data_IF_399319406641
#
_entry.id   IF_399319406641
#
_cell.length_a   1.000
_cell.length_b   1.000
_cell.length_c   1.000
_cell.angle_alpha   90.00
_cell.angle_beta   90.00
_cell.angle_gamma   90.00
#
_symmetry.space_group_name_H-M   'P 1'
#
loop_
_entity.id
_entity.type
_entity.pdbx_description
1 polymer ?
#
# COMPACT_ATOMS: atom_id res chain seq x y z
N UNK A 1 -0.55 16.31 7.23
CA UNK A 1 0.13 15.11 8.24
C UNK A 1 1.99 15.56 8.37
N UNK A 2 2.28 15.36 8.85
CA UNK A 2 3.82 15.58 9.29
C UNK A 2 4.34 14.15 10.00
N UNK A 3 4.72 13.31 9.12
CA UNK A 3 5.34 12.34 9.45
C UNK A 3 7.12 12.72 10.28
N UNK A 4 7.27 12.78 11.52
CA UNK A 4 8.45 12.74 12.43
C UNK A 4 9.61 11.74 12.07
N UNK A 5 9.18 10.50 12.15
CA UNK A 5 9.68 9.15 12.31
C UNK A 5 9.01 8.23 11.07
N UNK A 6 10.12 8.02 10.28
CA UNK A 6 9.61 6.61 9.09
C UNK A 6 10.46 5.10 9.84
N UNK A 7 9.56 4.07 9.25
CA UNK A 7 10.23 2.52 9.62
C UNK A 7 11.84 3.10 9.43
N UNK A 8 12.09 3.17 7.67
CA UNK A 8 13.62 3.60 7.44
C UNK A 8 14.03 3.90 8.29
N UNK A 9 13.87 4.98 9.08
CA UNK A 9 14.92 5.27 10.03
C UNK A 9 15.15 4.55 11.67
N UNK A 10 13.84 4.29 11.61
CA UNK A 10 13.67 3.30 13.32
C UNK A 10 14.55 1.68 12.87
N UNK A 11 15.16 1.49 11.29
CA UNK A 11 15.84 0.38 10.74
C UNK A 11 17.00 0.49 10.99
N UNK A 12 17.66 1.77 10.49
CA UNK A 12 19.11 2.24 11.02
C UNK A 12 19.48 2.71 12.23
N UNK A 13 18.54 3.02 12.86
CA UNK A 13 18.95 2.89 14.73
C UNK A 13 19.04 1.74 15.26
N UNK A 14 17.92 0.73 14.51
CA UNK A 14 18.40 -0.95 15.37
C UNK A 14 19.61 -1.39 14.65
N UNK A 15 19.88 -1.44 13.35
CA UNK A 15 20.98 -1.51 12.59
C UNK A 15 22.35 -0.86 13.25
N UNK A 16 22.23 0.33 13.83
CA UNK A 16 23.16 0.76 14.38
C UNK A 16 23.90 0.06 15.46
N UNK A 17 22.76 -0.58 16.63
CA UNK A 17 22.43 -0.63 18.02
C UNK A 17 23.15 -1.80 17.52
N UNK A 18 22.80 -2.44 16.83
CA UNK A 18 23.20 -4.03 16.91
C UNK A 18 24.57 -4.25 16.45
N UNK A 19 24.78 -3.07 15.57
CA UNK A 19 26.42 -3.28 14.92
C UNK A 19 27.33 -2.59 16.38
N UNK A 20 27.28 -1.53 16.73
CA UNK A 20 27.89 -0.61 17.96
C UNK A 20 28.00 -0.92 19.53
N UNK A 21 26.61 -1.56 19.60
CA UNK A 21 25.83 -0.88 21.15
C UNK A 21 26.87 -2.42 22.10
N UNK A 22 26.65 -2.07 23.12
CA UNK A 22 26.97 -2.96 24.30
C UNK A 22 26.01 -4.06 24.28
N UNK A 23 26.15 -5.21 25.14
CA UNK A 23 25.19 -6.06 25.51
C UNK A 23 23.72 -6.01 26.11
N UNK A 24 23.72 -5.00 26.47
CA UNK A 24 22.79 -4.25 27.30
C UNK A 24 21.73 -3.50 26.14
N UNK A 25 22.74 -2.52 25.39
CA UNK A 25 21.56 -1.78 24.46
C UNK A 25 20.98 -2.67 23.34
N UNK A 26 21.59 -3.63 23.10
CA UNK A 26 20.87 -5.19 22.25
C UNK A 26 19.25 -5.47 23.23
N UNK A 27 20.23 -5.91 24.40
CA UNK A 27 18.64 -6.55 25.09
C UNK A 27 17.74 -5.52 24.93
N UNK A 28 18.13 -3.92 25.87
CA UNK A 28 17.26 -3.00 25.66
C UNK A 28 16.38 -2.59 24.12
N UNK A 29 16.97 -3.04 23.25
CA UNK A 29 16.63 -2.09 21.81
C UNK A 29 15.23 -3.78 21.08
N UNK A 30 15.66 -4.80 21.95
CA UNK A 30 14.37 -5.89 21.42
C UNK A 30 13.15 -5.50 22.53
N UNK A 31 13.36 -5.06 23.84
CA UNK A 31 11.54 -4.42 24.42
C UNK A 31 11.20 -3.38 24.06
N UNK A 32 12.46 -2.61 23.60
CA UNK A 32 11.53 -1.30 22.87
C UNK A 32 11.16 -1.23 21.22
N UNK A 33 11.32 -2.68 20.73
CA UNK A 33 11.22 -2.72 19.10
C UNK A 33 9.65 -1.99 19.14
N UNK A 34 8.46 -2.68 19.55
CA UNK A 34 7.01 -2.22 19.41
C UNK A 34 6.76 -0.74 20.02
N UNK A 35 7.43 -0.23 20.38
CA UNK A 35 7.58 1.15 21.18
C UNK A 35 8.13 2.17 19.78
N UNK A 36 9.09 1.79 19.57
CA UNK A 36 9.65 2.62 18.64
C UNK A 36 8.38 2.04 17.21
N UNK A 37 7.72 1.30 16.82
CA UNK A 37 7.13 1.29 15.83
C UNK A 37 5.75 2.22 15.74
N UNK A 38 5.31 2.21 17.24
CA UNK A 38 4.08 3.30 17.88
C UNK A 38 4.71 4.86 17.56
N UNK A 39 5.76 4.93 18.06
CA UNK A 39 6.04 6.33 18.09
C UNK A 39 6.20 6.52 16.49
N UNK A 40 6.57 5.79 15.40
CA UNK A 40 6.44 6.12 13.70
C UNK A 40 5.47 6.65 13.30
N UNK A 41 3.72 6.10 14.08
CA UNK A 41 2.87 6.25 14.04
C UNK A 41 2.51 7.54 14.38
N UNK A 42 2.10 8.31 13.04
CA UNK A 42 1.29 9.45 13.08
C UNK A 42 -0.27 9.34 12.97
N UNK A 43 -0.86 9.33 14.52
CA UNK A 43 -2.27 9.62 14.46
C UNK A 43 -2.79 10.58 14.21
N UNK A 44 -4.20 10.71 13.62
CA UNK A 44 -4.90 11.82 13.74
C UNK A 44 -6.70 11.38 14.31
N UNK A 45 -7.58 12.25 14.45
CA UNK A 45 -9.00 12.31 14.72
C UNK A 45 -9.58 10.97 14.00
N UNK A 46 -9.06 10.92 12.91
CA UNK A 46 -9.86 9.61 11.76
C UNK A 46 -8.88 8.74 11.37
N UNK A 47 -8.19 9.06 11.37
CA UNK A 47 -6.61 7.38 10.45
C UNK A 47 -5.13 7.89 11.53
N UNK A 48 -4.43 6.62 10.84
CA UNK A 48 -3.41 6.67 11.56
C UNK A 48 -2.06 6.50 10.18
N UNK A 49 -1.32 6.60 10.15
CA UNK A 49 -0.02 6.95 9.13
C UNK A 49 0.93 6.38 9.77
N UNK A 50 1.31 4.94 8.80
CA UNK A 50 2.89 4.67 9.16
C UNK A 50 3.61 4.77 7.83
N UNK A 51 4.80 5.86 7.73
CA UNK A 51 5.78 5.70 6.48
C UNK A 51 6.70 4.68 6.34
N UNK A 52 7.07 4.43 5.79
CA UNK A 52 8.15 3.38 5.37
C UNK A 52 9.78 3.73 5.19
N UNK A 53 9.70 5.44 4.95
CA UNK A 53 10.19 5.82 4.16
C UNK A 53 11.20 5.14 3.08
N UNK A 54 12.52 6.09 2.73
CA UNK A 54 13.49 5.34 1.72
C UNK A 54 14.73 4.99 2.09
N UNK A 55 15.06 3.91 2.43
CA UNK A 55 16.29 3.18 2.96
C UNK A 55 17.36 3.20 2.06
N UNK A 56 18.73 4.48 2.68
CA UNK A 56 19.73 4.96 2.24
C UNK A 56 20.78 4.05 1.79
N UNK A 57 20.49 2.62 2.54
CA UNK A 57 21.61 1.74 2.98
C UNK A 57 21.38 0.78 2.08
N UNK A 58 22.17 -0.02 1.16
CA UNK A 58 22.16 -0.95 0.30
C UNK A 58 22.37 -2.14 1.00
N UNK A 59 21.53 -2.54 1.39
CA UNK A 59 21.48 -4.11 1.90
C UNK A 59 20.22 -4.88 1.99
N UNK A 60 20.77 -6.39 2.52
CA UNK A 60 19.34 -7.08 2.54
C UNK A 60 18.33 -6.82 3.73
N UNK A 61 17.09 -6.70 2.97
CA UNK A 61 16.03 -6.20 3.51
C UNK A 61 15.05 -6.99 4.48
N UNK A 62 15.40 -8.63 4.65
CA UNK A 62 15.19 -9.30 5.52
C UNK A 62 14.39 -9.31 6.86
N UNK A 63 15.67 -8.62 7.96
CA UNK A 63 14.90 -8.81 8.86
C UNK A 63 14.42 -7.14 9.05
N UNK A 64 13.96 -6.30 8.46
CA UNK A 64 13.65 -4.96 8.58
C UNK A 64 11.74 -5.56 8.04
N UNK A 65 11.91 -6.26 6.54
CA UNK A 65 10.44 -6.92 6.56
C UNK A 65 9.94 -7.74 7.75
N UNK A 66 10.47 -8.42 8.33
CA UNK A 66 9.88 -9.12 9.27
C UNK A 66 9.59 -8.01 10.41
N UNK A 67 10.21 -6.89 10.74
CA UNK A 67 9.87 -6.11 12.04
C UNK A 67 8.87 -5.28 11.61
N UNK A 68 8.71 -5.09 10.13
CA UNK A 68 7.35 -4.25 9.56
C UNK A 68 5.93 -5.26 9.02
N UNK A 69 6.29 -6.23 9.24
CA UNK A 69 5.31 -7.45 9.39
C UNK A 69 4.65 -7.41 10.35
N UNK A 70 5.70 -7.75 11.71
CA UNK A 70 5.08 -7.98 13.41
C UNK A 70 4.68 -6.36 13.49
N UNK A 71 5.14 -5.31 12.97
CA UNK A 71 4.08 -4.28 13.35
C UNK A 71 2.81 -4.01 12.63
N UNK A 72 2.70 -4.62 11.27
CA UNK A 72 1.06 -4.78 10.32
C UNK A 72 0.31 -5.50 11.49
N UNK A 73 0.85 -6.78 11.87
CA UNK A 73 0.17 -7.89 12.28
C UNK A 73 -0.28 -7.25 13.85
N UNK A 74 0.25 -6.47 14.47
CA UNK A 74 0.66 -5.35 15.64
C UNK A 74 -0.49 -4.72 15.69
N UNK A 75 -0.95 -3.62 14.83
CA UNK A 75 -1.68 -2.91 14.13
C UNK A 75 -3.11 -2.99 13.68
N UNK A 76 -2.80 -4.37 12.89
CA UNK A 76 -4.23 -5.24 12.64
C UNK A 76 -5.44 -4.99 13.95
N UNK A 77 -5.14 -5.70 14.39
CA UNK A 77 -5.68 -6.01 15.86
C UNK A 77 -6.20 -4.40 16.13
N UNK A 78 -5.64 -3.16 16.60
CA UNK A 78 -6.26 -1.82 16.58
C UNK A 78 -7.39 -1.13 15.64
N UNK A 79 -7.12 -1.69 14.48
CA UNK A 79 -7.62 -1.05 13.25
C UNK A 79 -8.65 -1.68 12.67
N UNK A 80 -9.99 -1.02 12.44
CA UNK A 80 -10.72 -2.09 11.57
C UNK A 80 -10.26 -2.28 9.72
N UNK A 81 -9.38 -1.22 9.46
CA UNK A 81 -9.48 -1.60 8.50
C UNK A 81 -7.92 -0.61 8.25
N UNK A 82 -7.05 -0.98 7.37
CA UNK A 82 -5.66 -0.89 7.36
C UNK A 82 -5.60 -0.78 5.29
N UNK A 83 -4.66 0.26 5.11
CA UNK A 83 -4.72 0.45 2.93
C UNK A 83 -3.41 0.60 3.11
N UNK A 84 -2.65 -0.45 2.49
CA UNK A 84 -1.26 -0.22 2.47
C UNK A 84 -0.96 0.16 1.19
N UNK A 85 -0.48 1.36 0.27
CA UNK A 85 -0.04 1.52 -0.41
C UNK A 85 1.37 0.53 -1.05
N UNK A 86 1.14 0.17 -2.27
CA UNK A 86 2.42 -1.33 -2.62
C UNK A 86 3.19 -0.42 -3.55
N UNK A 87 3.36 0.94 -3.61
CA UNK A 87 4.14 1.70 -4.70
C UNK A 87 3.85 0.64 -6.14
N UNK A 88 4.73 1.21 -7.54
CA UNK A 88 4.37 0.54 -8.72
C UNK A 88 5.22 -0.50 -8.88
N UNK A 89 4.69 -1.34 -9.65
CA UNK A 89 5.09 -2.48 -10.32
C UNK A 89 4.86 -3.70 -9.08
N UNK A 90 5.57 -4.71 -8.80
CA UNK A 90 5.98 -6.01 -8.50
C UNK A 90 6.49 -5.97 -7.20
N UNK A 91 7.83 -4.95 -6.82
CA UNK A 91 8.43 -5.22 -5.82
C UNK A 91 8.52 -5.45 -4.78
N UNK A 92 6.99 -4.80 -4.21
CA UNK A 92 6.32 -4.86 -3.19
C UNK A 92 5.96 -6.18 -2.70
N UNK A 93 5.58 -7.16 -3.75
CA UNK A 93 5.30 -8.49 -3.57
C UNK A 93 6.51 -9.17 -3.49
N UNK A 94 7.40 -9.54 -4.10
CA UNK A 94 9.03 -9.82 -3.74
C UNK A 94 9.31 -9.65 -2.32
N UNK A 95 9.04 -8.72 -2.11
CA UNK A 95 9.11 -8.36 -0.79
C UNK A 95 8.45 -8.96 0.43
N UNK A 96 7.40 -9.74 0.56
CA UNK A 96 6.94 -10.51 0.88
C UNK A 96 6.50 -9.52 2.43
N UNK A 97 6.15 -8.53 2.39
CA UNK A 97 6.06 -7.77 3.49
C UNK A 97 4.82 -7.96 4.11
N UNK A 98 3.66 -8.34 3.10
CA UNK A 98 2.28 -8.31 3.98
C UNK A 98 2.11 -10.32 2.84
N UNK A 99 1.42 -10.77 4.19
CA UNK A 99 1.53 -12.62 4.12
C UNK A 99 -0.03 -12.66 3.78
N UNK A 100 -0.67 -12.24 4.22
CA UNK A 100 -2.60 -12.06 4.25
C UNK A 100 -2.90 -10.78 3.67
N UNK A 101 -3.61 -10.77 3.06
CA UNK A 101 -4.47 -9.51 2.41
C UNK A 101 -6.18 -9.90 2.27
N UNK A 102 -6.87 -9.20 2.99
CA UNK A 102 -8.22 -9.73 2.67
C UNK A 102 -8.35 -9.51 1.07
N UNK A 103 -8.44 -7.94 0.10
CA UNK A 103 -8.37 -7.55 -1.26
C UNK A 103 -7.04 -6.68 -1.41
N UNK A 104 -6.68 -7.53 -2.48
CA UNK A 104 -5.61 -6.85 -3.15
C UNK A 104 -6.21 -5.94 -4.43
N UNK A 105 -6.17 -4.64 -4.41
CA UNK A 105 -6.47 -3.99 -5.72
C UNK A 105 -5.12 -3.52 -6.38
N UNK A 106 -5.05 -4.19 -7.83
CA UNK A 106 -4.29 -3.75 -9.48
C UNK A 106 -4.80 -2.39 -9.67
N UNK A 107 -4.33 -1.16 -9.44
CA UNK A 107 -4.62 0.32 -9.99
C UNK A 107 -3.47 0.31 -11.15
N UNK A 108 -4.05 0.54 -12.35
CA UNK A 108 -3.67 0.46 -13.49
C UNK A 108 -4.37 1.33 -14.55
N UNK A 109 -3.58 2.11 -15.61
CA UNK A 109 -3.91 3.06 -16.43
C UNK A 109 -4.52 2.23 -17.30
N UNK A 110 -5.24 2.88 -18.63
CA UNK A 110 -5.72 1.75 -19.94
C UNK A 110 -4.93 2.23 -20.89
N UNK A 111 -3.77 1.37 -20.74
CA UNK A 111 -2.44 0.92 -21.19
C UNK A 111 -2.14 -0.40 -21.31
N UNK A 112 -1.74 -0.61 -22.49
CA UNK A 112 -1.44 -2.09 -22.81
C UNK A 112 -0.07 -2.48 -21.84
N UNK A 113 0.77 -1.82 -21.69
CA UNK A 113 1.74 -2.15 -20.41
C UNK A 113 1.14 -2.24 -19.23
N UNK A 114 0.07 -0.98 -19.07
CA UNK A 114 -0.53 -1.70 -17.74
C UNK A 114 -1.14 -2.86 -17.34
N UNK A 115 -1.82 -3.32 -18.31
CA UNK A 115 -2.36 -4.92 -18.51
C UNK A 115 -1.49 -5.74 -18.90
N UNK A 116 -0.50 -5.40 -19.15
CA UNK A 116 0.74 -6.69 -18.82
C UNK A 116 1.36 -6.35 -17.64
N UNK A 117 1.44 -5.43 -16.88
CA UNK A 117 2.27 -5.13 -15.11
C UNK A 117 0.62 -5.69 -14.52
N UNK A 118 -0.50 -5.92 -14.60
CA UNK A 118 -0.91 -6.13 -14.13
C UNK A 118 -1.48 -8.05 -14.48
N UNK A 119 -1.40 -8.59 -15.27
CA UNK A 119 -1.02 -10.12 -15.65
C UNK A 119 -0.01 -10.23 -15.14
N UNK A 120 1.08 -9.74 -14.92
CA UNK A 120 2.17 -10.53 -13.70
C UNK A 120 2.05 -10.24 -12.22
N UNK A 121 1.77 -9.34 -11.80
CA UNK A 121 1.12 -9.01 -10.61
C UNK A 121 -0.10 -10.16 -10.35
N UNK A 122 -0.86 -10.59 -10.97
CA UNK A 122 -1.71 -11.58 -10.78
C UNK A 122 -0.78 -13.15 -10.78
N UNK A 123 -0.14 -13.35 -11.64
CA UNK A 123 0.44 -14.29 -11.93
C UNK A 123 1.38 -14.48 -10.53
N UNK A 124 1.95 -13.90 -10.15
CA UNK A 124 2.93 -13.63 -8.63
C UNK A 124 2.59 -14.12 -8.18
N UNK A 125 0.89 -13.39 -7.38
CA UNK A 125 0.32 -13.72 -6.21
C UNK A 125 -0.16 -15.01 -5.98
N UNK A 126 -0.76 -15.67 -7.60
CA UNK A 126 -1.17 -17.11 -7.55
C UNK A 126 -0.22 -18.20 -7.85
N UNK A 127 1.35 -18.02 -7.85
CA UNK A 127 2.41 -18.65 -8.53
C UNK A 127 3.13 -18.57 -6.62
N UNK A 128 2.90 -17.34 -6.01
CA UNK A 128 3.68 -17.56 -4.61
C UNK A 128 2.77 -17.64 -3.89
N UNK A 129 2.61 -18.68 -2.73
CA UNK A 129 1.98 -19.48 -1.77
C UNK A 129 2.45 -18.64 -0.76
N UNK A 130 3.89 -18.00 -0.66
CA UNK A 130 3.57 -17.30 0.77
C UNK A 130 2.59 -15.14 0.54
N UNK A 131 1.90 -15.39 -0.15
CA UNK A 131 0.75 -14.09 -0.11
C UNK A 131 -0.03 -14.69 -0.04
N UNK A 132 -1.47 -14.70 0.29
CA UNK A 132 -2.83 -14.86 0.36
C UNK A 132 -3.57 -13.83 0.55
N UNK A 133 -4.17 -13.78 -0.69
CA UNK A 133 -5.56 -13.03 -1.40
C UNK A 133 -6.81 -13.64 -1.21
N UNK A 134 -7.72 -12.88 -0.53
CA UNK A 134 -8.66 -13.47 -0.20
C UNK A 134 -9.58 -12.98 -2.09
N UNK A 135 -9.57 -11.48 -2.21
CA UNK A 135 -10.01 -11.28 -2.96
C UNK A 135 -8.82 -10.30 -4.08
N UNK A 136 -9.23 -10.31 -5.25
CA UNK A 136 -8.14 -10.00 -6.09
C UNK A 136 -8.78 -9.24 -7.58
N UNK A 137 -8.61 -7.75 -7.61
CA UNK A 137 -9.13 -7.19 -8.35
C UNK A 137 -8.41 -5.89 -9.34
N UNK A 138 -9.57 -5.66 -10.00
CA UNK A 138 -8.10 -4.34 -11.10
C UNK A 138 -8.80 -2.80 -11.26
N UNK A 139 -8.39 -1.90 -10.88
CA UNK A 139 -9.39 -0.72 -11.08
C UNK A 139 -8.17 -0.41 -12.34
N UNK A 140 -8.77 0.76 -13.12
CA UNK A 140 -8.57 1.30 -14.21
C UNK A 140 -8.84 2.71 -13.78
N UNK A 141 -7.66 3.78 -13.71
CA UNK A 141 -7.39 5.00 -13.48
C UNK A 141 -6.73 6.12 -14.41
N UNK A 142 -7.68 7.04 -14.34
CA UNK A 142 -7.81 7.88 -15.38
C UNK A 142 -8.45 7.40 -16.81
N UNK A 143 -9.36 7.13 -16.60
CA UNK A 143 -10.06 6.30 -17.78
C UNK A 143 -10.43 7.31 -19.13
N UNK A 144 -10.40 7.18 -19.77
CA UNK A 144 -10.74 8.16 -21.24
C UNK A 144 -11.57 7.38 -22.55
N UNK A 145 -11.85 5.57 -21.95
CA UNK A 145 -11.53 4.92 -23.29
C UNK A 145 -12.73 4.46 -22.61
N UNK A 146 -13.66 3.41 -23.85
CA UNK A 146 -14.79 3.06 -23.56
C UNK A 146 -14.60 1.50 -22.32
N UNK A 147 -15.24 1.69 -21.25
CA UNK A 147 -15.26 0.62 -20.22
C UNK A 147 -15.30 -0.29 -20.59
N UNK A 148 -16.43 -0.86 -21.55
CA UNK A 148 -16.41 -2.49 -22.48
C UNK A 148 -14.99 -2.70 -22.74
N UNK A 149 -14.69 -1.92 -23.38
CA UNK A 149 -13.10 -2.57 -23.87
C UNK A 149 -11.98 -2.78 -22.99
N UNK A 150 -11.87 -2.13 -21.52
CA UNK A 150 -11.14 -2.38 -20.86
C UNK A 150 -11.99 -3.87 -19.75
N UNK A 151 -13.20 -3.83 -19.55
CA UNK A 151 -13.69 -4.91 -19.36
C UNK A 151 -13.02 -6.28 -19.87
N UNK A 152 -13.17 -6.17 -21.13
CA UNK A 152 -12.73 -7.52 -22.08
C UNK A 152 -11.66 -7.54 -21.94
N UNK A 153 -10.50 -6.48 -21.54
CA UNK A 153 -9.27 -6.54 -21.80
C UNK A 153 -8.83 -7.39 -20.24
N UNK A 154 -9.62 -6.44 -19.36
CA UNK A 154 -9.17 -8.00 -17.77
C UNK A 154 -10.71 -8.78 -18.19
N UNK A 155 -11.32 -9.13 -18.82
CA UNK A 155 -11.25 -11.02 -18.44
C UNK A 155 -10.64 -11.74 -19.27
N UNK A 156 -10.10 -11.26 -20.49
CA UNK A 156 -8.86 -11.58 -20.97
C UNK A 156 -7.62 -12.09 -20.31
N UNK A 157 -7.00 -11.55 -19.28
CA UNK A 157 -6.35 -11.63 -18.25
C UNK A 157 -6.52 -12.33 -16.91
N UNK A 158 -8.37 -12.60 -17.11
CA UNK A 158 -9.00 -13.47 -15.79
C UNK A 158 -8.95 -12.61 -14.54
N UNK A 159 -8.83 -11.11 -14.97
CA UNK A 159 -9.13 -10.15 -13.41
C UNK A 159 -11.08 -9.63 -13.34
N UNK A 160 -11.19 -9.75 -12.18
CA UNK A 160 -12.41 -9.18 -11.97
C UNK A 160 -12.08 -7.32 -11.82
N UNK A 161 -13.17 -6.83 -12.71
CA UNK A 161 -12.97 -5.13 -12.56
C UNK A 161 -13.91 -4.73 -11.30
N UNK A 162 -12.93 -4.04 -10.24
CA UNK A 162 -13.34 -3.44 -9.09
C UNK A 162 -14.20 -2.04 -9.77
N UNK A 163 -13.73 -0.88 -10.69
CA UNK A 163 -14.30 -0.40 -11.02
C UNK A 163 -13.85 0.96 -11.94
N UNK A 164 -14.08 1.88 -12.35
CA UNK A 164 -13.08 2.88 -13.36
C UNK A 164 -13.38 4.41 -12.52
N UNK A 165 -11.78 5.14 -12.57
CA UNK A 165 -11.49 6.32 -12.37
C UNK A 165 -11.80 7.04 -13.29
N UNK A 166 -12.71 7.80 -13.61
CA UNK A 166 -12.23 8.87 -14.99
C UNK A 166 -11.37 9.57 -14.98
N UNK A 167 -10.76 10.39 -15.52
CA UNK A 167 -10.12 11.58 -15.83
C UNK A 167 -11.27 12.34 -14.82
N UNK A 168 -9.73 13.27 -14.01
CA UNK A 168 -10.43 14.35 -13.50
C UNK A 168 -9.39 15.35 -12.96
N UNK A 169 -10.05 16.32 -13.75
CA UNK A 169 -8.94 17.62 -13.90
C UNK A 169 -8.79 18.77 -12.26
N UNK A 170 -10.18 18.16 -11.71
CA UNK A 170 -10.58 19.13 -10.42
C UNK A 170 -8.50 17.97 -9.61
N UNK A 171 -8.56 16.75 -9.55
CA UNK A 171 -7.65 15.95 -9.11
C UNK A 171 -6.55 16.46 -9.70
N UNK A 172 -6.29 16.73 -10.91
CA UNK A 172 -4.92 17.27 -11.69
C UNK A 172 -4.42 18.36 -10.85
N UNK A 173 -5.34 19.41 -11.46
CA UNK A 173 -5.68 20.39 -11.03
C UNK A 173 -4.43 20.96 -9.00
N UNK A 174 -5.15 19.92 -8.42
CA UNK A 174 -4.75 20.07 -6.98
C UNK A 174 -2.97 19.59 -6.81
N UNK A 175 -3.26 18.34 -7.48
CA UNK A 175 -1.95 17.86 -7.53
C UNK A 175 -0.58 18.94 -7.90
N UNK A 176 -1.04 19.05 -8.96
CA UNK A 176 -0.34 20.36 -9.84
C UNK A 176 0.66 21.35 -8.53
N UNK A 177 -0.63 21.93 -7.77
CA UNK A 177 -0.09 22.66 -6.53
C UNK A 177 0.01 22.38 -5.19
N UNK A 178 0.09 21.11 -5.36
CA UNK A 178 0.56 20.32 -3.45
C UNK A 178 -0.08 20.44 -2.87
N UNK A 179 -1.86 20.28 -2.86
CA UNK A 179 -2.85 20.43 -2.39
C UNK A 179 -3.42 19.60 -1.81
N UNK A 180 -3.97 19.38 -0.86
CA UNK A 180 -4.56 18.10 -0.01
C UNK A 180 -5.82 17.30 -1.36
N UNK A 181 -5.56 16.09 -1.57
CA UNK A 181 -6.50 15.59 -2.31
C UNK A 181 -7.81 15.66 -1.54
N UNK A 182 -7.96 15.34 0.54
CA UNK A 182 -9.02 15.24 1.10
C UNK A 182 -9.76 16.28 1.03
N UNK A 183 -9.35 17.72 0.19
CA UNK A 183 -10.37 18.90 0.18
C UNK A 183 -10.89 19.03 -1.28
N UNK A 184 -10.76 17.68 -2.08
CA UNK A 184 -11.71 17.61 -3.18
C UNK A 184 -13.22 17.52 -2.73
N UNK A 185 -13.64 18.46 -3.84
CA UNK A 185 -15.22 18.82 -3.63
C UNK A 185 -15.80 17.35 -3.96
N UNK A 186 -17.19 17.30 -3.32
CA UNK A 186 -17.93 15.79 -3.72
C UNK A 186 -18.14 15.71 -5.20
N UNK A 187 -18.71 17.02 -5.72
CA UNK A 187 -19.09 16.69 -7.24
C UNK A 187 -17.51 16.03 -8.30
N UNK A 188 -16.18 15.79 -7.43
CA UNK A 188 -15.48 15.02 -8.29
C UNK A 188 -16.03 14.02 -8.37
N UNK A 189 -15.59 13.48 -9.61
CA UNK A 189 -16.10 12.27 -10.22
C UNK A 189 -14.90 11.19 -9.71
N UNK A 190 -13.66 11.09 -10.23
CA UNK A 190 -12.65 10.80 -9.39
C UNK A 190 -13.14 10.13 -8.06
N UNK A 191 -13.23 11.29 -7.26
CA UNK A 191 -13.77 11.08 -6.11
C UNK A 191 -15.29 9.99 -5.96
N UNK A 192 -16.20 10.16 -6.05
CA UNK A 192 -17.29 9.76 -6.67
C UNK A 192 -17.00 8.03 -7.25
N UNK A 193 -16.35 7.86 -8.01
CA UNK A 193 -15.57 6.64 -8.32
C UNK A 193 -15.29 5.98 -6.99
N UNK A 194 -13.76 6.04 -6.36
CA UNK A 194 -13.59 5.48 -5.40
C UNK A 194 -14.23 5.28 -4.49
N UNK A 195 -15.14 6.36 -3.75
CA UNK A 195 -16.14 6.09 -2.95
C UNK A 195 -16.58 4.29 -3.25
N UNK A 196 -17.86 4.38 -4.54
CA UNK A 196 -18.15 2.90 -4.89
C UNK A 196 -17.47 2.02 -4.76
N UNK A 197 -15.79 2.15 -5.53
CA UNK A 197 -15.03 1.11 -5.61
C UNK A 197 -15.31 0.74 -4.25
N UNK A 198 -14.42 1.14 -3.33
CA UNK A 198 -14.28 1.06 -1.78
C UNK A 198 -15.65 0.79 -1.06
N UNK A 199 -16.57 1.14 -0.99
CA UNK A 199 -18.12 0.65 -0.18
C UNK A 199 -18.50 -0.76 -1.10
N UNK A 200 -18.27 -0.83 -2.27
CA UNK A 200 -18.58 -2.46 -3.58
C UNK A 200 -17.82 -3.36 -2.94
N UNK A 201 -16.62 -3.42 -2.83
CA UNK A 201 -15.58 -3.95 -2.94
C UNK A 201 -14.71 -4.23 -1.38
N UNK A 202 -14.57 -3.24 -0.60
CA UNK A 202 -13.51 -3.02 0.27
C UNK A 202 -13.89 -3.04 1.81
N UNK A 203 -15.05 -2.39 1.98
CA UNK A 203 -16.10 -2.57 3.12
C UNK A 203 -17.20 -3.29 3.11
N UNK A 204 -17.94 -3.63 2.21
CA UNK A 204 -18.57 -4.78 2.67
C UNK A 204 -18.45 -6.24 2.69
N UNK A 205 -18.13 -6.47 4.39
CA UNK A 205 -18.17 -7.81 5.12
C UNK A 205 -19.69 -7.64 6.07
#
# INVERSE_FOLDING_TARGET
VHVKRTMGQVREEIIRTARSGSQEAKAQLVDTLDYMVLESLVETDSYAVLAMGRTETLGCFCPVNDLLRGAIETLSKSFDTIVIDGEAGVEQINRQVVRRLDTLVIVTDATARGLQTAALIKKMVQDDRSIRCEKLGIVFNRVQVSEELLKQSAQEIGLEVFGYIPQDDVIAQQDLVGRSLLELPDSSPGLAAVRRIVEGHILLQ
#
